data_IF_528415687536
#
_entry.id   IF_528415687536
#
_cell.length_a   1.000
_cell.length_b   1.000
_cell.length_c   1.000
_cell.angle_alpha   90.00
_cell.angle_beta   90.00
_cell.angle_gamma   90.00
#
_symmetry.space_group_name_H-M   'P 1'
#
loop_
_entity.id
_entity.type
_entity.pdbx_description
1 polymer ?
#
# COMPACT_ATOMS: atom_id res chain seq x y z
N UNK A 1 21.59 -2.69 -24.96
CA UNK A 1 20.80 -1.28 -24.60
C UNK A 1 20.60 -1.95 -23.05
N UNK A 2 21.24 -1.75 -21.81
CA UNK A 2 20.26 -2.11 -21.01
C UNK A 2 19.72 -0.67 -20.80
N UNK A 3 18.35 -0.99 -20.48
CA UNK A 3 17.58 -0.07 -19.72
C UNK A 3 17.78 0.83 -18.93
N UNK A 4 18.46 1.91 -18.32
CA UNK A 4 18.61 2.14 -17.43
C UNK A 4 17.17 2.42 -16.19
N UNK A 5 17.71 1.42 -15.01
CA UNK A 5 16.29 1.61 -14.06
C UNK A 5 15.29 2.41 -14.12
N UNK A 6 14.05 2.59 -14.26
CA UNK A 6 13.19 3.11 -14.25
C UNK A 6 13.28 3.90 -12.98
N UNK A 7 13.25 5.15 -13.04
CA UNK A 7 13.54 6.14 -12.43
C UNK A 7 12.01 5.88 -11.17
N UNK A 8 11.97 5.79 -10.20
CA UNK A 8 11.06 5.23 -9.46
C UNK A 8 9.98 6.69 -9.28
N UNK A 9 8.48 6.44 -9.85
CA UNK A 9 7.93 8.35 -9.37
C UNK A 9 7.30 8.28 -8.21
N UNK A 10 7.59 8.85 -7.55
CA UNK A 10 6.49 9.11 -6.11
C UNK A 10 5.38 10.32 -6.15
N UNK A 11 4.81 9.85 -5.52
CA UNK A 11 3.59 10.74 -5.15
C UNK A 11 3.85 10.84 -3.81
N UNK A 12 4.17 12.67 -3.57
CA UNK A 12 4.27 12.51 -1.87
C UNK A 12 3.01 13.54 -1.01
N UNK A 13 2.40 12.86 0.02
CA UNK A 13 1.14 13.56 0.60
C UNK A 13 1.53 14.61 1.54
N UNK A 14 1.66 15.72 1.41
CA UNK A 14 2.16 16.44 2.60
C UNK A 14 0.99 16.61 3.71
N UNK A 15 0.12 15.80 3.65
CA UNK A 15 -1.34 15.78 4.95
C UNK A 15 -2.03 14.58 4.51
N UNK A 16 -2.60 14.20 5.64
CA UNK A 16 -3.46 13.31 5.72
C UNK A 16 -4.43 13.09 4.06
N UNK A 17 -5.04 11.95 3.80
CA UNK A 17 -5.43 11.27 2.44
C UNK A 17 -6.48 10.29 3.18
N UNK A 18 -7.57 11.17 2.58
CA UNK A 18 -9.13 10.07 2.42
C UNK A 18 -9.78 10.42 0.82
N UNK A 19 -9.91 9.20 0.29
CA UNK A 19 -9.78 8.71 -0.73
C UNK A 19 -11.46 7.75 -0.66
N UNK A 20 -12.54 8.13 -0.93
CA UNK A 20 -13.36 7.15 -0.94
C UNK A 20 -14.32 7.42 -2.32
N UNK A 21 -15.04 6.54 -2.43
CA UNK A 21 -15.85 6.42 -3.39
C UNK A 21 -16.12 5.16 -4.36
N UNK A 22 -17.23 5.09 -5.30
CA UNK A 22 -17.09 3.66 -6.37
C UNK A 22 -16.34 3.62 -7.14
N UNK A 23 -14.89 3.58 -7.50
CA UNK A 23 -14.35 3.77 -7.56
C UNK A 23 -12.91 2.40 -7.75
N UNK A 24 -11.95 2.49 -8.61
CA UNK A 24 -10.79 1.52 -8.28
C UNK A 24 -9.35 2.30 -7.80
N UNK A 25 -8.74 1.98 -7.18
CA UNK A 25 -7.36 2.28 -6.79
C UNK A 25 -6.21 1.79 -7.47
N UNK A 26 -5.43 2.08 -8.07
CA UNK A 26 -4.30 1.27 -8.84
C UNK A 26 -3.00 1.83 -8.89
N UNK A 27 -2.20 1.18 -8.20
CA UNK A 27 -0.89 1.89 -7.89
C UNK A 27 0.15 1.29 -9.22
N UNK A 28 0.69 1.73 -9.89
CA UNK A 28 1.44 1.45 -10.99
C UNK A 28 2.68 0.86 -10.58
N UNK A 29 3.81 -0.10 -11.61
CA UNK A 29 4.90 -0.80 -11.08
C UNK A 29 5.61 0.58 -11.04
N UNK A 30 6.54 0.36 -9.92
CA UNK A 30 7.66 0.89 -9.50
C UNK A 30 6.96 2.40 -9.08
N UNK A 31 6.22 2.47 -8.49
CA UNK A 31 5.31 3.79 -8.01
C UNK A 31 5.53 3.65 -6.52
N UNK A 32 5.73 5.08 -5.88
CA UNK A 32 5.40 4.65 -4.75
C UNK A 32 4.32 5.97 -4.37
N UNK A 33 3.01 5.78 -3.29
CA UNK A 33 2.91 6.70 -2.68
C UNK A 33 2.76 6.85 -1.24
N UNK A 34 3.34 8.53 -0.73
CA UNK A 34 3.98 8.40 0.36
C UNK A 34 3.76 9.36 1.04
N UNK A 35 3.42 9.38 2.43
CA UNK A 35 2.82 10.26 3.10
C UNK A 35 4.08 10.38 4.63
N UNK A 36 4.66 11.28 4.51
CA UNK A 36 6.10 10.75 5.77
C UNK A 36 5.61 12.18 7.19
N UNK A 37 4.64 12.91 6.42
CA UNK A 37 4.36 13.80 8.09
C UNK A 37 4.11 12.74 9.12
N UNK A 38 4.74 13.58 10.08
CA UNK A 38 4.34 12.73 11.78
C UNK A 38 2.92 12.27 11.74
N UNK A 39 3.03 11.23 12.23
CA UNK A 39 1.14 10.74 12.18
C UNK A 39 0.69 10.45 10.72
N UNK A 40 0.97 10.98 9.47
CA UNK A 40 0.36 11.09 8.26
C UNK A 40 -0.60 9.32 8.08
N UNK A 41 -1.68 10.15 8.07
CA UNK A 41 -2.97 8.80 7.99
C UNK A 41 -3.28 8.92 6.42
N UNK A 42 -3.75 7.47 5.42
CA UNK A 42 -3.71 7.15 4.54
C UNK A 42 -5.56 6.81 4.63
N UNK A 43 -6.55 6.83 4.38
CA UNK A 43 -7.20 5.70 4.90
C UNK A 43 -8.80 5.88 2.83
N UNK A 44 -8.55 4.65 2.96
CA UNK A 44 -9.25 4.67 1.92
C UNK A 44 -10.45 3.58 1.53
N UNK A 45 -11.76 4.20 1.25
CA UNK A 45 -12.71 3.23 1.69
C UNK A 45 -13.31 3.39 0.32
N UNK A 46 -13.47 2.21 -0.94
CA UNK A 46 -14.00 2.20 -2.04
C UNK A 46 -14.90 0.93 -2.49
N UNK A 47 -15.94 0.97 -3.13
CA UNK A 47 -16.13 -0.30 -3.84
C UNK A 47 -15.84 -0.97 -4.65
N UNK A 48 -14.72 -0.36 -5.29
CA UNK A 48 -14.38 -0.64 -6.47
C UNK A 48 -12.84 -1.69 -5.59
N UNK A 49 -12.22 -1.81 -6.72
CA UNK A 49 -10.73 -2.39 -6.71
C UNK A 49 -9.38 -1.81 -5.91
N UNK A 50 -8.67 -2.07 -4.99
CA UNK A 50 -7.65 -1.84 -4.69
C UNK A 50 -6.24 -2.39 -5.31
N UNK A 51 -5.46 -2.23 -6.17
CA UNK A 51 -4.15 -2.81 -6.53
C UNK A 51 -2.86 -1.65 -5.83
N UNK A 52 -1.59 -2.85 -5.69
CA UNK A 52 -0.28 -2.74 -6.09
C UNK A 52 0.34 -3.41 -6.80
N UNK A 53 0.68 -2.92 -7.87
CA UNK A 53 1.38 -3.37 -8.62
C UNK A 53 3.00 -3.97 -8.66
N UNK A 54 3.40 -4.36 -9.50
CA UNK A 54 4.85 -4.71 -9.21
C UNK A 54 5.89 -4.09 -8.49
N UNK A 55 6.90 -4.20 -7.22
CA UNK A 55 7.39 -3.19 -6.68
C UNK A 55 6.72 -1.87 -6.59
N UNK A 56 5.65 -1.68 -6.17
CA UNK A 56 4.94 -0.82 -5.85
C UNK A 56 4.64 -0.22 -4.96
N UNK A 57 4.76 0.54 -4.08
CA UNK A 57 5.08 0.54 -2.27
C UNK A 57 3.96 1.92 -1.57
N UNK A 58 3.41 1.56 -0.63
CA UNK A 58 2.37 2.80 0.23
C UNK A 58 3.69 2.82 1.33
N UNK A 59 3.85 3.98 1.53
CA UNK A 59 4.82 4.00 2.88
C UNK A 59 3.65 5.45 3.63
N UNK A 60 3.15 5.08 4.85
CA UNK A 60 2.35 6.23 5.94
C UNK A 60 2.55 5.91 7.08
N UNK A 61 2.24 7.04 7.97
CA UNK A 61 2.21 6.49 9.58
C UNK A 61 1.00 5.85 9.69
N UNK A 62 -0.02 5.38 9.38
CA UNK A 62 -1.41 4.93 9.60
C UNK A 62 -1.44 4.32 8.06
N UNK A 63 -2.05 3.84 7.60
CA UNK A 63 -2.45 2.94 6.24
C UNK A 63 -4.20 1.75 6.80
N UNK A 64 -5.25 2.48 6.59
CA UNK A 64 -6.51 1.57 6.23
C UNK A 64 -7.45 1.85 5.32
N UNK A 65 -8.10 0.86 5.14
CA UNK A 65 -8.39 0.16 3.52
C UNK A 65 -9.28 -0.63 3.62
N UNK A 66 -10.25 -0.31 3.44
CA UNK A 66 -11.78 -0.87 2.87
C UNK A 66 -11.69 -0.96 1.41
N UNK A 67 -11.96 -2.00 0.62
CA UNK A 67 -12.17 -2.57 -0.57
C UNK A 67 -12.86 -3.58 -0.90
N UNK A 68 -13.72 -3.43 -2.39
CA UNK A 68 -14.16 -4.86 -2.98
C UNK A 68 -13.23 -5.55 -2.97
N UNK A 69 -12.36 -5.40 -3.45
CA UNK A 69 -11.37 -6.43 -3.63
C UNK A 69 -9.80 -5.62 -3.37
N UNK A 70 -9.05 -6.66 -2.90
CA UNK A 70 -7.60 -6.06 -2.85
C UNK A 70 -6.54 -7.14 -3.30
N UNK A 71 -5.36 -6.45 -4.42
CA UNK A 71 -3.90 -6.98 -4.85
C UNK A 71 -2.80 -6.62 -4.81
N UNK A 72 -2.29 -7.15 -4.49
CA UNK A 72 -0.68 -7.28 -4.36
C UNK A 72 0.18 -7.97 -5.06
N UNK A 73 0.62 -7.01 -6.11
CA UNK A 73 1.69 -8.28 -7.05
C UNK A 73 2.85 -7.87 -6.27
N UNK A 74 3.84 -8.96 -7.19
CA UNK A 74 5.34 -9.12 -6.66
C UNK A 74 6.09 -7.91 -6.29
N UNK A 75 6.91 -8.17 -5.16
CA UNK A 75 7.63 -7.13 -4.38
C UNK A 75 7.08 -5.26 -4.43
N UNK A 76 5.42 -5.71 -4.44
CA UNK A 76 4.63 -4.47 -3.58
C UNK A 76 4.53 -4.94 -1.84
N UNK A 77 4.80 -3.60 -2.01
CA UNK A 77 4.66 -3.37 0.35
C UNK A 77 3.71 -2.23 0.46
N UNK A 78 3.36 -2.45 1.72
CA UNK A 78 2.62 -1.30 2.22
C UNK A 78 3.27 -1.08 3.67
N UNK A 79 3.86 0.05 4.04
CA UNK A 79 4.91 0.20 5.09
C UNK A 79 4.15 1.31 5.71
N UNK A 80 3.83 0.79 7.11
CA UNK A 80 2.84 1.66 7.55
C UNK A 80 4.19 1.90 9.17
N UNK A 81 4.68 3.24 9.00
CA UNK A 81 5.48 3.26 10.04
C UNK A 81 4.87 3.85 11.52
N UNK A 82 3.99 3.26 12.48
CA UNK A 82 3.21 3.61 13.15
C UNK A 82 4.46 4.25 14.26
N UNK A 83 3.55 5.54 14.85
CA UNK A 83 4.47 5.79 15.89
C UNK A 83 5.25 5.02 17.07
N UNK A 84 6.31 5.18 16.64
CA UNK A 84 7.71 4.46 18.20
C UNK A 84 7.36 3.51 18.30
N UNK A 85 6.37 2.38 18.48
CA UNK A 85 6.39 1.56 19.02
C UNK A 85 6.34 -0.26 18.26
N UNK A 86 7.47 -0.62 18.90
CA UNK A 86 7.57 -2.26 18.20
C UNK A 86 5.99 -2.49 17.93
N UNK A 87 5.76 -3.40 16.64
CA UNK A 87 4.70 -3.93 16.84
C UNK A 87 4.53 -4.83 17.37
N UNK A 88 3.16 -5.05 18.14
CA UNK A 88 3.02 -6.69 18.32
C UNK A 88 3.03 -7.67 17.65
N UNK A 89 4.14 -8.63 17.93
CA UNK A 89 4.42 -9.56 17.18
C UNK A 89 3.68 -10.65 15.85
N UNK A 90 2.29 -10.18 15.63
CA UNK A 90 1.60 -10.61 14.84
C UNK A 90 1.47 -9.18 13.63
N UNK A 91 1.89 -8.07 13.96
CA UNK A 91 1.68 -7.33 12.69
C UNK A 91 3.01 -6.73 11.77
N UNK A 92 4.15 -7.86 12.27
CA UNK A 92 5.44 -7.46 11.32
C UNK A 92 4.99 -8.19 10.46
N UNK A 93 4.01 -8.02 9.34
CA UNK A 93 4.05 -8.57 7.76
C UNK A 93 5.56 -8.56 7.11
N UNK A 94 6.31 -9.39 7.20
CA UNK A 94 7.59 -9.91 5.98
C UNK A 94 6.49 -10.54 5.41
N UNK A 95 6.44 -10.42 4.14
CA UNK A 95 6.20 -11.26 2.96
C UNK A 95 6.95 -12.45 3.08
N UNK A 96 6.49 -13.23 3.89
CA UNK A 96 6.55 -15.03 4.38
C UNK A 96 5.58 -15.08 4.68
N UNK A 97 4.51 -15.72 4.54
CA UNK A 97 3.79 -16.12 5.31
C UNK A 97 2.21 -15.34 6.19
N UNK A 98 1.60 -15.61 5.06
CA UNK A 98 -0.03 -15.70 5.34
C UNK A 98 -0.49 -15.44 6.98
N UNK A 99 -0.08 -14.23 7.55
CA UNK A 99 -0.93 -14.34 8.98
C UNK A 99 -0.99 -12.74 9.42
N UNK A 100 -1.17 -12.03 8.79
CA UNK A 100 -2.10 -10.67 9.68
C UNK A 100 -3.52 -10.66 9.11
N UNK A 101 -4.38 -10.34 9.90
CA UNK A 101 -6.18 -10.21 9.52
C UNK A 101 -6.46 -9.51 7.93
N UNK A 102 -6.19 -10.36 7.45
CA UNK A 102 -6.67 -9.14 5.68
C UNK A 102 -7.18 -10.51 4.96
N UNK A 103 -8.79 -10.36 4.94
CA UNK A 103 -9.97 -11.34 4.42
C UNK A 103 -9.50 -10.55 3.39
N UNK A 104 -8.68 -10.51 2.27
CA UNK A 104 -8.77 -10.76 0.93
C UNK A 104 -8.00 -11.35 0.56
N UNK A 105 -8.27 -12.54 0.19
CA UNK A 105 -8.07 -13.76 -0.83
C UNK A 105 -7.01 -13.21 -1.87
N UNK A 106 -5.90 -12.56 -1.81
CA UNK A 106 -5.15 -11.78 -2.69
C UNK A 106 -5.29 -12.52 -4.38
N UNK A 107 -6.15 -11.82 -4.87
CA UNK A 107 -6.32 -12.29 -6.42
C UNK A 107 -4.78 -12.22 -7.12
N UNK A 108 -4.24 -12.93 -7.72
CA UNK A 108 -3.03 -13.47 -8.89
C UNK A 108 -3.34 -11.39 -9.65
N UNK A 109 -2.97 -11.00 -9.58
CA UNK A 109 -2.14 -9.69 -10.68
C UNK A 109 -2.18 -10.56 -12.05
N UNK A 110 -3.44 -10.23 -12.75
CA UNK A 110 -3.39 -10.39 -14.77
C UNK A 110 -2.75 -9.75 -15.38
#
# INVERSE_FOLDING_TARGET
MKQSPPSSVILNLASDAYIRGKVNFIVLPSRSVTCLSYGCEIWINIIGNFSLDENATVLAGTFELEAYNVSFCNESAVNATGLDGSPPAQTSGTSQGWTGWVGAEGLLCD
#
